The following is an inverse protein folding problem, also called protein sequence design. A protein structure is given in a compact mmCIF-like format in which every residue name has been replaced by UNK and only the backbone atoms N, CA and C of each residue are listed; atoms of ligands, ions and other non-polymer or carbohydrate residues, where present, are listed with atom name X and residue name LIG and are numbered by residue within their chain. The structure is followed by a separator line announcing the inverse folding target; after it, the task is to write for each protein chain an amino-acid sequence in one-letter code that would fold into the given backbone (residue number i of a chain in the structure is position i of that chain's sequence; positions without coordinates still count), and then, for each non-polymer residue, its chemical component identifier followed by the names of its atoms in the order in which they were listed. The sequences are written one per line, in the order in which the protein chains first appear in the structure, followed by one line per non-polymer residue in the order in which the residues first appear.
data_IF_176660398146
#
_entry.id   IF_176660398146
#
_cell.length_a   1.000
_cell.length_b   1.000
_cell.length_c   1.000
_cell.angle_alpha   90.00
_cell.angle_beta   90.00
_cell.angle_gamma   90.00
#
_symmetry.space_group_name_H-M   'P 1'
#
loop_
_entity.id
_entity.type
_entity.pdbx_description
1 polymer ?
#
# COMPACT_ATOMS: atom_id res chain seq x y z
N UNK A 1 15.34 16.92 0.65
CA UNK A 1 15.42 16.09 0.43
C UNK A 1 14.09 15.98 -0.09
N UNK A 2 13.81 15.46 -1.24
CA UNK A 2 12.97 15.22 -2.18
C UNK A 2 11.33 14.46 -2.31
N UNK A 3 11.44 13.65 -1.17
CA UNK A 3 10.62 12.76 -1.15
C UNK A 3 10.77 11.45 -0.98
N UNK A 4 9.91 9.96 -0.81
CA UNK A 4 10.11 8.79 -0.55
C UNK A 4 8.76 7.99 -1.63
N UNK A 5 9.60 8.15 -3.02
CA UNK A 5 8.84 7.59 -3.88
C UNK A 5 8.93 6.44 -4.26
N UNK A 6 7.83 5.86 -4.44
CA UNK A 6 7.53 4.58 -4.93
C UNK A 6 6.55 4.35 -5.90
N UNK A 7 6.50 3.46 -6.74
CA UNK A 7 5.51 2.64 -7.49
C UNK A 7 4.61 1.59 -6.85
N UNK A 8 3.71 0.98 -6.84
CA UNK A 8 2.85 -0.21 -6.42
C UNK A 8 2.05 -0.25 -7.79
N UNK A 9 2.72 -1.22 -8.10
CA UNK A 9 2.25 -2.17 -9.44
C UNK A 9 1.10 -3.69 -9.13
N UNK A 10 0.07 -3.74 -9.34
CA UNK A 10 -0.77 -4.83 -9.49
C UNK A 10 -0.11 -5.92 -10.69
N UNK A 11 0.29 -7.31 -10.15
CA UNK A 11 0.57 -8.29 -11.13
C UNK A 11 -0.72 -9.00 -11.68
N UNK A 12 -1.23 -8.50 -12.53
CA UNK A 12 -2.77 -9.34 -13.45
C UNK A 12 -2.63 -10.50 -14.55
N UNK A 13 -2.84 -11.31 -14.10
CA UNK A 13 -2.44 -12.39 -15.44
C UNK A 13 -2.67 -12.07 -16.62
N UNK A 14 -2.08 -12.37 -17.47
CA UNK A 14 -2.77 -12.32 -19.41
C UNK A 14 -2.28 -10.81 -19.17
N UNK A 15 -1.67 -9.55 -18.85
CA UNK A 15 -1.94 -8.02 -19.00
C UNK A 15 -0.29 -7.79 -19.45
N UNK A 16 -0.55 -7.54 -20.67
CA UNK A 16 1.38 -6.82 -20.21
C UNK A 16 1.87 -6.18 -19.66
N UNK A 17 3.00 -6.28 -18.84
CA UNK A 17 3.26 -5.13 -17.73
C UNK A 17 3.38 -3.96 -17.71
N UNK A 18 3.32 -3.01 -18.82
CA UNK A 18 3.13 -2.32 -19.80
C UNK A 18 1.88 -1.62 -19.07
N UNK A 19 1.00 -2.13 -19.32
CA UNK A 19 -0.66 -1.98 -19.14
C UNK A 19 -1.02 -2.34 -17.41
N UNK A 20 0.36 -2.31 -16.71
CA UNK A 20 -0.42 -3.20 -15.25
C UNK A 20 -0.82 -2.09 -14.63
N UNK A 21 -2.02 -1.81 -14.10
CA UNK A 21 -2.46 -0.63 -12.98
C UNK A 21 -1.24 -0.53 -11.39
N UNK A 22 -1.56 0.45 -11.75
CA UNK A 22 -0.50 1.11 -10.72
C UNK A 22 -0.89 2.24 -10.02
N UNK A 23 -0.35 2.79 -8.97
CA UNK A 23 0.18 3.99 -7.92
C UNK A 23 1.13 4.30 -7.83
N UNK A 24 1.29 5.42 -7.90
CA UNK A 24 2.26 6.01 -7.23
C UNK A 24 2.54 6.93 -6.04
N UNK A 25 3.43 7.06 -5.58
CA UNK A 25 3.53 7.58 -4.51
C UNK A 25 4.68 8.24 -4.05
N UNK A 26 4.43 10.10 -3.58
CA UNK A 26 5.85 10.64 -3.55
C UNK A 26 5.77 10.77 -2.37
N UNK A 27 5.44 9.91 -1.49
CA UNK A 27 5.92 9.90 0.23
C UNK A 27 5.16 8.68 0.48
N UNK A 28 5.84 8.23 1.67
CA UNK A 28 6.16 7.16 2.21
C UNK A 28 5.67 5.47 1.55
N UNK A 29 7.01 6.00 0.45
CA UNK A 29 7.12 4.55 -0.32
C UNK A 29 8.00 3.61 0.11
N UNK A 30 8.47 3.53 1.58
CA UNK A 30 9.38 2.54 1.67
C UNK A 30 8.80 1.67 2.38
N UNK A 31 9.21 0.46 2.39
CA UNK A 31 8.69 -0.95 2.22
C UNK A 31 7.90 -1.25 3.77
N UNK A 32 8.50 -0.79 4.85
CA UNK A 32 7.39 -0.76 6.27
C UNK A 32 6.43 -0.18 5.78
N UNK A 33 6.24 1.20 5.24
CA UNK A 33 5.02 1.68 4.83
C UNK A 33 4.08 0.74 4.03
N UNK A 34 4.50 0.87 3.19
CA UNK A 34 3.91 -0.47 1.84
C UNK A 34 3.27 -1.37 2.68
N UNK A 35 4.19 -2.32 3.12
CA UNK A 35 3.70 -3.17 4.16
C UNK A 35 2.62 -3.01 4.55
N UNK A 36 2.87 -1.82 5.71
CA UNK A 36 1.49 -1.50 6.17
C UNK A 36 0.24 -1.06 6.09
N UNK A 37 0.43 -0.35 4.63
CA UNK A 37 -0.59 0.27 4.03
C UNK A 37 -1.39 -1.59 3.59
N UNK A 38 -0.76 -2.32 3.11
CA UNK A 38 -1.22 -3.82 2.63
C UNK A 38 -1.80 -4.25 3.91
N UNK A 39 -1.33 -4.60 5.01
CA UNK A 39 -1.75 -4.77 6.12
C UNK A 39 -3.15 -3.80 6.65
N UNK A 40 -3.04 -2.91 6.74
CA UNK A 40 -4.30 -2.52 6.69
C UNK A 40 -5.85 -2.45 5.36
N UNK A 41 -5.18 -2.76 4.96
CA UNK A 41 -6.18 -2.84 3.71
C UNK A 41 -6.83 -4.38 3.90
N UNK A 42 -5.91 -5.25 4.10
CA UNK A 42 -6.47 -6.74 4.71
C UNK A 42 -7.60 -6.48 6.27
N UNK A 43 -7.19 -5.73 6.94
CA UNK A 43 -7.64 -5.93 8.38
C UNK A 43 -9.19 -4.79 7.92
N UNK A 44 -8.94 -3.97 6.61
CA UNK A 44 -10.10 -2.57 7.02
C UNK A 44 -11.21 -4.12 6.03
N UNK A 45 -11.14 -5.32 5.32
CA UNK A 45 -12.09 -6.36 4.85
C UNK A 45 -11.41 -5.85 3.09
N UNK A 46 -10.66 -5.12 2.71
CA UNK A 46 -10.69 -4.96 0.82
C UNK A 46 -10.61 -6.49 0.53
N UNK A 47 -10.82 -6.46 -0.49
CA UNK A 47 -10.98 -7.58 -1.68
C UNK A 47 -9.54 -7.98 -2.00
N UNK A 48 -8.42 -8.18 -1.62
CA UNK A 48 -7.46 -8.60 -2.34
C UNK A 48 -7.12 -9.72 -3.31
N UNK A 49 -7.95 -10.16 -3.56
CA UNK A 49 -7.78 -11.53 -4.58
C UNK A 49 -8.42 -10.28 -5.98
N UNK A 50 -9.13 -9.40 -5.69
CA UNK A 50 -10.43 -8.76 -6.61
C UNK A 50 -9.61 -7.91 -7.36
N UNK A 51 -8.94 -7.60 -8.35
CA UNK A 51 -7.52 -6.54 -9.00
C UNK A 51 -7.89 -5.56 -8.54
N UNK A 52 -9.17 -5.27 -9.36
CA UNK A 52 -9.90 -3.88 -9.33
C UNK A 52 -10.09 -3.52 -7.94
N UNK A 53 -10.76 -4.16 -7.28
CA UNK A 53 -11.28 -3.45 -6.28
C UNK A 53 -10.48 -3.70 -5.11
N UNK A 54 -9.18 -4.34 -5.35
CA UNK A 54 -7.87 -4.28 -3.90
C UNK A 54 -7.00 -2.74 -4.30
N UNK A 55 -7.05 -2.41 -5.78
CA UNK A 55 -6.34 -1.24 -6.25
C UNK A 55 -7.07 0.03 -5.77
N UNK A 56 -8.14 0.15 -6.14
CA UNK A 56 -9.25 1.17 -5.85
C UNK A 56 -9.35 1.50 -3.74
N UNK A 57 -9.28 0.20 -3.33
CA UNK A 57 -9.62 0.52 -2.13
C UNK A 57 -7.88 0.48 -1.59
N UNK A 58 -6.87 0.09 -1.98
CA UNK A 58 -5.91 0.68 -1.73
C UNK A 58 -5.31 1.84 -1.95
N UNK A 59 -5.94 2.45 -3.07
CA UNK A 59 -5.54 3.61 -3.06
C UNK A 59 -6.64 4.46 -2.02
N UNK A 60 -7.43 4.49 -1.56
CA UNK A 60 -8.32 4.82 -0.52
C UNK A 60 -7.82 4.85 0.37
N UNK A 61 -6.90 3.75 1.08
CA UNK A 61 -6.44 3.68 2.62
C UNK A 61 -5.31 4.61 2.73
N UNK A 62 -4.63 4.76 1.40
CA UNK A 62 -3.32 5.03 1.29
C UNK A 62 -3.74 6.62 1.34
N UNK A 63 -4.47 7.37 0.68
CA UNK A 63 -4.79 8.62 0.31
C UNK A 63 -5.39 9.33 1.64
N UNK A 64 -6.38 8.29 3.17
CA UNK A 64 -7.29 8.51 3.87
C UNK A 64 -6.00 8.79 4.79
N UNK A 65 -4.93 8.41 4.64
CA UNK A 65 -3.57 7.82 5.40
C UNK A 65 -2.76 9.34 5.21
N UNK A 66 -2.82 9.35 3.78
CA UNK A 66 -1.86 11.25 3.40
C UNK A 66 -2.67 12.04 3.98
N UNK A 67 -4.10 11.90 4.00
CA UNK A 67 -5.12 13.74 4.37
C UNK A 67 -4.72 13.95 2.74
N UNK A 68 -4.83 15.56 3.15
CA UNK A 68 -4.64 16.85 2.03
C UNK A 68 -3.71 16.86 1.05
N UNK A 69 -2.70 16.17 1.16
CA UNK A 69 -1.45 16.01 0.28
C UNK A 69 -1.92 15.39 -1.20
N UNK A 70 -1.23 16.53 -2.09
CA UNK A 70 -1.71 15.48 -3.50
C UNK A 70 -0.51 14.71 -3.46
N UNK A 71 0.03 13.87 -3.01
CA UNK A 71 1.28 12.98 -3.40
C UNK A 71 0.63 11.66 -3.86
N UNK A 72 -0.18 11.36 -4.74
CA UNK A 72 -0.95 9.92 -4.63
C UNK A 72 -1.09 10.29 -6.38
N UNK A 73 -0.68 9.14 -7.22
CA UNK A 73 -1.71 9.39 -8.87
C UNK A 73 -1.58 7.88 -9.21
N UNK A 74 -2.54 7.29 -10.14
CA UNK A 74 -2.62 6.06 -10.46
C UNK A 74 -2.78 6.49 -11.85
N UNK A 75 -2.14 5.17 -12.94
CA UNK A 75 -1.89 5.08 -13.97
C UNK A 75 -1.77 3.56 -14.45
N UNK A 76 -1.32 3.46 -15.06
CA UNK A 76 -0.55 2.05 -16.01
C UNK A 76 1.38 2.36 -15.28
N UNK A 77 1.28 1.25 -15.60
CA UNK A 77 2.82 1.10 -15.49
C UNK A 77 4.14 1.78 -15.96
N UNK A 78 3.65 1.82 -17.45
CA UNK A 78 4.63 2.03 -18.97
C UNK A 78 4.59 3.59 -18.14
N UNK A 79 3.27 4.38 -17.66
CA UNK A 79 3.55 5.80 -17.27
C UNK A 79 4.09 6.05 -15.81
N UNK A 80 4.18 5.37 -15.31
CA UNK A 80 5.00 5.63 -13.88
C UNK A 80 6.33 6.12 -14.04
N UNK A 81 6.54 6.82 -12.86
CA UNK A 81 8.36 7.09 -12.99
C UNK A 81 8.73 5.76 -11.51
N UNK A 82 8.92 4.98 -12.62
CA UNK A 82 9.54 3.49 -11.95
C UNK A 82 10.96 3.57 -11.72
N UNK A 83 11.83 4.35 -12.06
CA UNK A 83 13.07 4.92 -11.37
C UNK A 83 13.52 6.48 -10.63
N UNK A 84 12.33 6.16 -10.12
CA UNK A 84 11.93 7.16 -9.28
C UNK A 84 13.55 7.28 -8.22
N UNK A 85 14.60 6.71 -8.11
CA UNK A 85 15.50 6.91 -7.22
C UNK A 85 15.54 6.68 -5.83
N UNK A 86 14.13 6.16 -5.05
CA UNK A 86 14.18 5.96 -3.50
C UNK A 86 13.79 5.03 -4.07
N UNK A 87 12.10 4.23 -4.09
CA UNK A 87 12.14 2.90 -3.30
C UNK A 87 11.94 1.68 -4.87
N UNK A 88 11.67 2.44 -6.05
CA UNK A 88 11.26 2.14 -7.06
C UNK A 88 10.09 1.75 -7.06
N UNK A 89 9.83 0.28 -7.70
CA UNK A 89 8.43 -0.87 -7.89
C UNK A 89 8.49 -1.95 -6.59
N UNK A 90 6.97 -2.13 -6.31
CA UNK A 90 6.67 -3.03 -5.56
C UNK A 90 5.68 -3.46 -6.45
N UNK A 91 5.80 -4.86 -6.68
CA UNK A 91 5.12 -5.60 -7.96
C UNK A 91 3.72 -6.08 -6.00
N UNK A 92 2.36 -6.30 -6.67
CA UNK A 92 1.92 -6.60 -5.32
C UNK A 92 0.82 -7.57 -6.31
N UNK A 93 0.46 -8.61 -5.61
CA UNK A 93 -0.44 -9.74 -5.91
C UNK A 93 -1.27 -10.37 -4.71
N UNK A 94 -3.04 -10.42 -4.30
CA UNK A 94 -3.73 -10.56 -3.31
C UNK A 94 -2.85 -10.22 -2.14
N UNK A 95 -2.80 -8.82 -2.17
CA UNK A 95 -2.47 -8.36 -0.87
C UNK A 95 -1.22 -8.62 -0.66
N UNK A 96 0.00 -9.09 -1.67
CA UNK A 96 1.57 -8.93 -0.93
C UNK A 96 2.51 -8.60 -1.87
N UNK A 97 3.42 -8.42 -1.36
CA UNK A 97 4.43 -7.69 -2.59
C UNK A 97 4.98 -9.45 -2.76
N UNK A 98 5.10 -9.23 -4.10
CA UNK A 98 5.64 -10.72 -4.70
C UNK A 98 6.73 -10.38 -5.53
N UNK A 99 7.05 -9.22 -5.82
CA UNK A 99 8.15 -8.44 -6.86
C UNK A 99 8.75 -7.59 -6.24
N UNK A 100 9.95 -6.69 -6.45
CA UNK A 100 10.60 -5.98 -6.09
C UNK A 100 10.99 -5.15 -7.87
N UNK A 101 11.42 -4.17 -7.99
CA UNK A 101 12.05 -3.34 -9.21
C UNK A 101 12.84 -2.50 -8.22
N UNK A 102 13.87 -2.47 -7.41
CA UNK A 102 15.13 -1.70 -6.73
C UNK A 102 16.42 -1.86 -6.41
N UNK A 103 16.93 -1.17 -7.01
CA UNK A 103 18.19 -0.89 -7.17
C UNK A 103 18.92 -0.04 -6.28
N UNK A 104 18.39 0.86 -5.34
CA UNK A 104 18.68 1.92 -4.44
C UNK A 104 19.72 1.17 -3.48
N UNK A 105 19.89 0.07 -3.06
CA UNK A 105 21.17 -0.18 -2.31
C UNK A 105 20.14 -0.75 -0.95
N UNK A 106 19.95 0.00 0.11
CA UNK A 106 19.62 -0.62 1.48
C UNK A 106 17.43 -0.22 1.53
N UNK A 107 16.69 -1.33 1.67
CA UNK A 107 15.46 -1.26 2.01
C UNK A 107 15.39 -0.65 2.98
N UNK A 108 14.18 0.58 3.56
CA UNK A 108 14.01 1.13 4.63
C UNK A 108 13.36 -0.18 5.55
N UNK A 109 13.82 0.02 6.76
CA UNK A 109 13.29 -0.93 7.67
C UNK A 109 12.95 0.06 9.09
N UNK A 110 11.85 -0.60 9.87
CA UNK A 110 11.41 -0.20 10.91
C UNK A 110 11.60 -1.39 11.74
N UNK A 111 11.03 -1.33 13.41
CA UNK A 111 10.98 -2.39 14.60
C UNK A 111 9.56 -2.58 14.27
N UNK A 112 9.01 -3.58 15.16
CA UNK A 112 8.07 -4.24 15.15
C UNK A 112 7.08 -2.86 15.45
N UNK A 113 7.81 -2.33 16.68
CA UNK A 113 7.09 -1.33 17.46
C UNK A 113 6.73 -0.36 16.49
N UNK A 114 7.72 -0.26 15.86
CA UNK A 114 7.65 1.75 14.80
C UNK A 114 6.45 0.88 13.32
N UNK A 115 6.48 -0.48 13.47
CA UNK A 115 5.86 -1.18 12.02
C UNK A 115 4.25 -0.95 13.10
N UNK A 116 4.04 -1.28 14.25
CA UNK A 116 2.31 -1.49 14.93
C UNK A 116 1.96 -0.37 15.14
N UNK A 117 2.80 1.09 15.00
CA UNK A 117 2.17 2.25 15.54
C UNK A 117 1.76 2.56 13.64
N UNK A 118 2.72 2.31 13.28
CA UNK A 118 2.32 3.27 11.86
C UNK A 118 0.94 2.12 11.35
N UNK A 119 0.45 1.12 11.53
CA UNK A 119 -0.63 0.15 11.33
C UNK A 119 -1.64 0.68 12.07
N UNK A 120 -1.55 1.03 13.44
CA UNK A 120 -2.44 1.72 14.12
C UNK A 120 -2.52 3.01 13.71
N UNK A 121 -2.20 3.83 13.42
CA UNK A 121 -1.91 5.08 12.84
C UNK A 121 -2.93 5.51 11.49
N UNK A 122 -2.20 4.51 10.70
CA UNK A 122 -3.49 4.30 9.20
C UNK A 122 -4.76 3.89 9.00
N UNK A 123 -4.97 2.91 10.49
CA UNK A 123 -6.45 2.12 10.72
C UNK A 123 -7.59 3.26 11.16
N UNK A 124 -6.63 4.05 12.04
CA UNK A 124 -7.39 5.37 12.49
C UNK A 124 -7.51 5.93 11.59
N UNK A 125 -6.82 6.64 10.79
CA UNK A 125 -7.43 7.58 9.57
C UNK A 125 -8.50 7.02 8.67
N UNK A 126 -8.56 5.43 8.76
CA UNK A 126 -9.13 5.03 7.78
C UNK A 126 -10.75 4.69 8.27
N UNK A 127 -11.04 4.12 9.67
CA UNK A 127 -11.44 3.18 10.07
C UNK A 127 -13.30 3.54 9.93
N UNK A 128 -13.41 4.84 10.19
CA UNK A 128 -14.82 5.85 9.50
C UNK A 128 -15.41 5.88 7.91
N UNK A 129 -14.55 5.26 7.42
CA UNK A 129 -14.62 5.38 6.09
C UNK A 129 -14.67 4.15 5.56
N UNK A 130 -14.62 3.23 5.95
CA UNK A 130 -15.06 1.56 5.46
C UNK A 130 -16.37 1.19 6.23
N UNK A 131 -17.04 0.23 6.09
CA UNK A 131 -18.61 -0.45 6.23
C UNK A 131 -17.91 -1.95 7.31
N UNK A 132 -16.43 -1.86 7.67
CA UNK A 132 -16.34 -2.53 8.78
C UNK A 132 -16.32 -1.69 9.88
N UNK A 133 -17.22 -1.77 11.28
CA UNK A 133 -17.40 -1.61 12.38
C UNK A 133 -15.74 -1.90 13.17
N UNK A 134 -15.42 -0.72 13.30
CA UNK A 134 -13.70 -0.56 14.18
C UNK A 134 -14.25 0.09 15.75
N UNK A 135 -15.06 -1.13 16.68
CA UNK A 135 -15.21 -0.87 17.54
C UNK A 135 -14.12 -1.48 18.36
N UNK A 136 -13.80 -1.22 19.34
CA UNK A 136 -12.25 -1.86 20.38
C UNK A 136 -12.38 -3.33 20.08
N UNK A 137 -13.75 -4.04 19.81
CA UNK A 137 -13.83 -5.58 19.94
C UNK A 137 -13.49 -6.07 18.74
N UNK A 138 -13.87 -5.35 17.35
CA UNK A 138 -13.26 -5.74 16.08
C UNK A 138 -12.08 -5.37 16.05
N UNK A 139 -11.37 -4.58 16.46
CA UNK A 139 -10.20 -4.37 16.54
C UNK A 139 -9.37 -5.60 16.69
N UNK A 140 -10.17 -6.56 17.85
CA UNK A 140 -9.43 -6.76 18.25
C UNK A 140 -9.09 -8.12 16.83
N UNK A 141 -9.90 -8.32 16.53
CA UNK A 141 -10.28 -9.50 15.01
C UNK A 141 -9.11 -9.34 14.67
N UNK A 142 -8.00 -7.94 14.52
CA UNK A 142 -7.09 -8.44 13.32
C UNK A 142 -6.20 -9.27 13.68
N UNK A 143 -5.88 -9.41 14.68
CA UNK A 143 -4.87 -11.05 15.42
C UNK A 143 -5.42 -12.40 14.48
N UNK A 144 -6.51 -12.27 14.12
CA UNK A 144 -7.39 -13.74 13.84
C UNK A 144 -6.71 -13.58 12.26
N UNK A 145 -6.67 -12.14 11.54
CA UNK A 145 -6.63 -11.78 10.27
C UNK A 145 -5.12 -12.44 10.04
N UNK A 146 -4.35 -11.94 10.96
CA UNK A 146 -2.68 -11.94 10.59
C UNK A 146 -2.43 -13.84 10.33
N UNK A 147 -3.54 -14.53 11.20
CA UNK A 147 -2.84 -16.17 10.98
C UNK A 147 -3.25 -16.49 9.42
#
# INVERSE_FOLDING_TARGET
IMGNRAVISTKVEGIPKKYSPSIYLHWNGGRPSVEAFLKCAKILGVRLGDNQYSLARLCQVISNFLGGTLSIGVGVYANMDTDNGDNGVYWIKNGKIVKREFDGGHEQTATDEEFDELVDYILEKNKSHFPVKFTGKEYQLKNEWEE
#
